data_IF_647528848180
#
_entry.id   IF_647528848180
#
_cell.length_a   1.000
_cell.length_b   1.000
_cell.length_c   1.000
_cell.angle_alpha   90.00
_cell.angle_beta   90.00
_cell.angle_gamma   90.00
#
_symmetry.space_group_name_H-M   'P 1'
#
loop_
_entity.id
_entity.type
_entity.pdbx_description
1 polymer ?
#
# COMPACT_ATOMS: atom_id res chain seq x y z
N UNK A 1 -35.85 62.06 24.39
CA UNK A 1 -35.84 61.38 23.48
C UNK A 1 -34.57 60.51 23.15
N UNK A 2 -35.07 59.24 23.41
CA UNK A 2 -34.05 58.10 23.65
C UNK A 2 -34.57 57.10 22.29
N UNK A 3 -33.05 56.88 21.55
CA UNK A 3 -32.77 56.12 20.60
C UNK A 3 -33.40 54.60 20.85
N UNK A 4 -33.85 53.73 20.22
CA UNK A 4 -34.13 52.19 20.34
C UNK A 4 -33.11 51.61 19.03
N UNK A 5 -31.79 50.74 19.55
CA UNK A 5 -30.69 50.33 18.96
C UNK A 5 -31.37 48.89 19.35
N UNK A 6 -31.84 48.22 17.75
CA UNK A 6 -32.23 47.15 17.29
C UNK A 6 -30.62 46.15 17.06
N UNK A 7 -30.63 45.00 17.93
CA UNK A 7 -30.08 44.27 17.90
C UNK A 7 -30.35 43.23 17.01
N UNK A 8 -29.45 43.00 15.78
CA UNK A 8 -29.29 41.89 14.72
C UNK A 8 -29.00 40.73 15.10
N UNK A 9 -29.30 39.42 15.87
CA UNK A 9 -28.80 38.65 16.30
C UNK A 9 -28.36 37.59 14.88
N UNK A 10 -27.03 37.68 14.61
CA UNK A 10 -26.88 36.68 13.17
C UNK A 10 -26.71 35.46 14.00
N UNK A 11 -27.85 34.64 13.08
CA UNK A 11 -27.85 33.13 13.04
C UNK A 11 -26.51 32.22 12.49
N UNK A 12 -25.70 32.28 13.18
CA UNK A 12 -24.58 31.22 12.77
C UNK A 12 -25.53 29.66 12.31
N UNK A 13 -25.12 29.41 10.93
CA UNK A 13 -25.70 27.81 10.56
C UNK A 13 -24.43 27.24 10.32
N UNK A 14 -24.09 26.39 11.79
CA UNK A 14 -22.90 25.89 11.79
C UNK A 14 -23.35 23.98 10.95
N UNK A 15 -22.77 24.01 9.52
CA UNK A 15 -23.37 22.93 8.79
C UNK A 15 -22.60 21.55 9.62
N UNK A 16 -22.85 20.84 10.02
CA UNK A 16 -22.61 19.61 10.66
C UNK A 16 -22.22 18.16 9.65
N UNK A 17 -20.98 18.54 9.06
CA UNK A 17 -20.55 17.94 7.81
C UNK A 17 -20.44 16.36 8.94
N UNK A 18 -21.12 15.46 8.17
CA UNK A 18 -21.37 13.93 9.10
C UNK A 18 -20.51 13.68 8.42
N UNK A 19 -19.16 13.12 9.31
CA UNK A 19 -17.79 12.07 9.00
C UNK A 19 -18.38 10.88 9.00
N UNK A 20 -18.26 10.26 8.05
CA UNK A 20 -18.45 8.82 7.69
C UNK A 20 -17.57 7.59 8.75
N UNK A 21 -18.60 6.63 9.26
CA UNK A 21 -17.92 6.00 10.18
C UNK A 21 -16.81 5.09 9.71
N UNK A 22 -15.70 5.36 10.17
CA UNK A 22 -14.61 4.25 9.49
C UNK A 22 -14.41 3.40 10.06
N UNK A 23 -13.96 2.31 9.65
CA UNK A 23 -13.58 0.79 10.57
C UNK A 23 -12.29 0.59 11.27
N UNK A 24 -12.20 -0.30 12.24
CA UNK A 24 -11.54 -0.61 13.06
C UNK A 24 -11.12 -2.29 12.42
N UNK A 25 -10.29 -2.50 12.13
CA UNK A 25 -9.84 -4.25 11.34
C UNK A 25 -9.19 -4.84 12.18
N UNK A 26 -9.08 -5.70 12.71
CA UNK A 26 -8.07 -7.09 12.99
C UNK A 26 -8.35 -8.01 12.58
N UNK A 27 -7.36 -8.86 12.05
CA UNK A 27 -7.31 -10.47 11.51
C UNK A 27 -8.00 -9.94 9.91
N UNK A 28 -8.22 -8.64 9.51
CA UNK A 28 -8.99 -8.80 7.83
C UNK A 28 -10.66 -8.54 7.83
N UNK A 29 -11.06 -8.31 9.66
CA UNK A 29 -12.51 -8.19 10.01
C UNK A 29 -12.76 -7.11 10.51
N UNK A 30 -13.75 -6.72 9.99
CA UNK A 30 -14.32 -5.39 10.69
C UNK A 30 -14.71 -5.39 12.06
N UNK A 31 -14.11 -4.95 13.46
CA UNK A 31 -14.30 -5.58 14.37
C UNK A 31 -15.49 -4.52 15.26
N UNK A 32 -15.28 -3.06 14.77
CA UNK A 32 -15.98 -2.09 15.07
C UNK A 32 -15.76 -0.43 14.08
N UNK A 33 -16.80 -0.04 14.48
CA UNK A 33 -16.35 1.37 13.62
C UNK A 33 -16.96 2.30 14.67
N UNK A 34 -16.06 3.54 14.36
CA UNK A 34 -15.60 4.74 15.20
C UNK A 34 -16.20 5.91 14.49
N UNK A 35 -16.80 7.10 14.87
CA UNK A 35 -17.20 7.65 14.29
C UNK A 35 -16.80 9.45 15.05
N UNK A 36 -16.74 9.62 16.28
CA UNK A 36 -16.09 10.31 16.87
C UNK A 36 -14.54 10.57 16.49
N UNK A 37 -14.06 11.76 16.01
CA UNK A 37 -12.67 11.96 16.26
C UNK A 37 -12.09 12.00 18.09
N UNK A 38 -12.76 12.20 18.46
CA UNK A 38 -12.01 11.85 20.42
C UNK A 38 -11.40 13.37 20.52
N UNK A 39 -10.21 13.07 21.12
CA UNK A 39 -9.13 13.79 21.48
C UNK A 39 -8.15 14.08 19.77
N UNK A 40 -8.64 13.53 19.04
CA UNK A 40 -7.45 13.68 18.09
C UNK A 40 -8.10 14.67 16.80
N UNK A 41 -7.02 15.04 16.19
CA UNK A 41 -7.46 16.43 15.25
C UNK A 41 -8.55 15.61 13.97
N UNK A 42 -8.09 14.55 13.54
CA UNK A 42 -9.47 13.62 12.60
C UNK A 42 -9.95 12.16 13.06
N UNK A 43 -10.56 11.80 12.79
CA UNK A 43 -11.27 10.25 12.72
C UNK A 43 -10.79 9.73 11.82
N UNK A 44 -9.56 9.52 11.10
CA UNK A 44 -8.60 9.25 10.61
C UNK A 44 -7.08 8.40 11.51
N UNK A 45 -6.83 9.95 11.81
CA UNK A 45 -6.15 10.21 12.85
C UNK A 45 -6.21 9.13 14.37
N UNK A 46 -7.62 9.03 14.67
CA UNK A 46 -7.82 7.79 15.46
C UNK A 46 -7.66 6.56 15.35
N UNK A 47 -8.59 6.43 14.56
CA UNK A 47 -8.36 5.01 13.51
C UNK A 47 -6.82 4.76 14.16
N UNK A 48 -5.86 5.13 13.26
CA UNK A 48 -4.46 4.78 13.33
C UNK A 48 -3.82 4.70 14.28
N UNK A 49 -4.39 5.80 15.61
CA UNK A 49 -3.90 5.64 16.98
C UNK A 49 -4.41 3.99 17.91
N UNK A 50 -5.64 3.78 17.19
CA UNK A 50 -6.54 2.25 17.89
C UNK A 50 -5.34 1.62 17.09
N UNK A 51 -4.81 1.26 15.98
CA UNK A 51 -4.26 -0.04 14.96
C UNK A 51 -2.97 0.14 15.96
N UNK A 52 -2.47 0.99 15.99
CA UNK A 52 -1.05 1.36 16.74
C UNK A 52 -1.27 0.47 17.99
N UNK A 53 -2.47 0.96 18.83
CA UNK A 53 -2.61 -0.42 20.28
C UNK A 53 -2.36 -1.59 20.24
N UNK A 54 -3.47 -1.89 18.72
CA UNK A 54 -3.54 -3.03 18.05
C UNK A 54 -2.71 -3.81 17.86
N UNK A 55 -1.18 -3.38 17.30
CA UNK A 55 -0.24 -3.82 17.16
C UNK A 55 0.99 -3.93 18.17
N UNK A 56 0.83 -3.15 19.39
CA UNK A 56 1.33 -3.04 20.23
C UNK A 56 0.57 -4.08 21.72
N UNK A 57 -0.92 -4.08 21.06
CA UNK A 57 -1.16 -5.93 22.37
C UNK A 57 -0.45 -7.22 21.63
N UNK A 58 -1.00 -7.00 20.42
CA UNK A 58 -0.40 -8.75 19.71
C UNK A 58 1.12 -8.66 20.05
N UNK A 59 2.14 -7.89 20.36
CA UNK A 59 3.41 -7.83 20.69
C UNK A 59 3.99 -7.94 21.93
N UNK A 60 2.66 -7.80 22.81
CA UNK A 60 2.61 -7.71 24.54
C UNK A 60 2.07 -8.69 24.96
N UNK A 61 0.70 -9.04 24.41
CA UNK A 61 -0.14 -9.76 25.70
C UNK A 61 -0.21 -11.25 24.76
N UNK A 62 -1.03 -12.27 25.70
CA UNK A 62 -1.20 -13.79 25.14
C UNK A 62 -2.47 -13.37 23.94
N UNK A 63 -2.58 -12.53 23.07
CA UNK A 63 -3.36 -12.58 21.90
C UNK A 63 -4.60 -14.26 21.83
N UNK A 64 -3.88 -15.14 22.32
CA UNK A 64 -4.56 -16.40 21.74
C UNK A 64 -5.64 -16.87 22.69
N UNK A 65 -5.37 -16.18 23.97
CA UNK A 65 -6.49 -16.60 24.95
C UNK A 65 -6.35 -14.96 25.76
N UNK A 66 -6.97 -14.02 24.62
CA UNK A 66 -7.22 -12.67 25.32
C UNK A 66 -7.69 -12.22 26.54
N UNK A 67 -6.75 -11.36 27.40
CA UNK A 67 -8.02 -11.17 28.72
C UNK A 67 -8.52 -9.76 28.20
N UNK A 68 -9.76 -9.62 27.96
CA UNK A 68 -10.17 -8.37 27.28
C UNK A 68 -11.05 -7.92 28.62
N UNK A 69 -10.76 -6.35 28.83
CA UNK A 69 -11.09 -5.55 30.26
C UNK A 69 -11.99 -4.21 29.44
N UNK A 70 -13.19 -4.12 30.79
CA UNK A 70 -13.67 -3.13 30.08
C UNK A 70 -13.85 -2.46 31.56
N UNK A 71 -12.96 -0.71 31.18
CA UNK A 71 -12.94 -0.21 32.72
C UNK A 71 -13.32 1.40 32.30
N UNK A 72 -13.88 1.83 33.44
CA UNK A 72 -13.96 3.83 33.38
C UNK A 72 -12.17 4.22 33.55
N UNK A 73 -12.23 4.92 32.37
CA UNK A 73 -10.75 5.95 32.32
C UNK A 73 -11.24 7.50 32.01
N UNK A 74 -11.14 8.20 33.10
CA UNK A 74 -11.44 9.18 32.75
C UNK A 74 -12.23 9.91 32.62
N UNK A 75 -13.47 8.97 32.77
CA UNK A 75 -14.83 9.00 32.86
C UNK A 75 -15.67 8.81 31.54
N UNK A 76 -14.54 7.88 30.99
CA UNK A 76 -14.56 7.26 29.28
C UNK A 76 -14.80 5.70 29.62
N UNK A 77 -15.62 4.94 28.84
CA UNK A 77 -15.42 3.39 29.19
C UNK A 77 -14.59 2.79 28.11
N UNK A 78 -13.16 2.05 28.85
CA UNK A 78 -12.47 2.04 27.50
C UNK A 78 -12.31 0.54 27.70
N UNK A 79 -11.48 -0.08 26.64
CA UNK A 79 -11.20 -1.76 26.67
C UNK A 79 -9.80 -2.15 26.15
N UNK A 80 -9.11 -2.99 27.08
CA UNK A 80 -7.85 -3.18 27.29
C UNK A 80 -7.74 -4.76 27.07
N UNK A 81 -7.04 -5.21 26.53
CA UNK A 81 -6.34 -6.29 26.59
C UNK A 81 -5.29 -6.48 27.61
N UNK A 82 -5.33 -7.52 28.54
CA UNK A 82 -4.32 -7.68 30.10
C UNK A 82 -4.01 -5.97 30.31
N UNK A 83 -3.15 -5.77 30.01
CA UNK A 83 -2.48 -4.15 30.75
C UNK A 83 -2.17 -3.10 29.49
N UNK A 84 -2.51 -3.89 28.49
CA UNK A 84 -2.64 -2.92 27.27
C UNK A 84 -3.82 -1.67 27.05
N UNK A 85 -3.84 -0.68 26.86
CA UNK A 85 -5.21 0.19 26.03
C UNK A 85 -5.14 -0.12 25.20
N UNK A 86 -6.49 -0.11 24.37
CA UNK A 86 -6.76 -0.34 23.09
C UNK A 86 -7.64 0.82 22.44
N UNK A 87 -9.29 0.80 22.87
CA UNK A 87 -9.80 2.44 22.46
C UNK A 87 -10.74 2.68 23.78
N UNK A 88 -11.29 4.12 23.63
CA UNK A 88 -12.16 4.65 24.48
C UNK A 88 -13.50 4.76 23.60
N UNK A 89 -14.94 4.85 24.38
CA UNK A 89 -16.37 5.24 23.26
C UNK A 89 -16.18 6.44 24.08
N UNK A 90 -16.37 7.17 22.45
CA UNK A 90 -16.90 8.88 23.04
C UNK A 90 -18.33 8.86 22.44
N UNK A 91 -18.89 9.95 22.58
CA UNK A 91 -19.96 10.14 22.72
C UNK A 91 -21.07 10.16 21.08
N UNK A 92 -20.05 9.81 20.17
CA UNK A 92 -20.63 10.32 18.77
C UNK A 92 -20.69 8.48 18.57
N UNK A 93 -19.80 7.73 18.75
CA UNK A 93 -19.66 6.16 18.87
C UNK A 93 -20.91 5.45 19.88
N UNK A 94 -21.36 5.74 20.79
CA UNK A 94 -22.73 5.62 21.57
C UNK A 94 -23.87 5.90 20.92
N UNK A 95 -23.93 6.81 19.76
CA UNK A 95 -24.74 7.36 18.94
C UNK A 95 -24.85 6.45 17.99
N UNK A 96 -23.89 6.59 17.11
CA UNK A 96 -24.12 5.09 16.57
C UNK A 96 -24.97 3.85 16.33
N UNK A 97 -24.12 3.39 17.71
CA UNK A 97 -25.10 2.13 18.06
C UNK A 97 -26.29 2.16 18.42
N UNK A 98 -26.37 3.68 19.24
CA UNK A 98 -28.03 3.56 19.89
C UNK A 98 -27.79 2.59 21.43
N UNK A 99 -26.68 2.73 21.42
CA UNK A 99 -26.56 2.10 22.93
C UNK A 99 -25.59 2.95 23.86
N UNK A 100 -25.83 2.65 25.15
CA UNK A 100 -25.20 3.41 26.33
C UNK A 100 -23.15 3.06 25.92
N UNK A 101 -22.63 4.36 26.30
CA UNK A 101 -20.70 3.69 26.24
C UNK A 101 -20.39 2.66 26.94
N UNK A 102 -21.28 2.24 27.64
CA UNK A 102 -20.60 0.88 28.83
C UNK A 102 -20.80 -0.36 27.92
N UNK A 103 -22.03 -0.48 27.35
CA UNK A 103 -22.96 -1.24 26.06
C UNK A 103 -21.79 -1.53 25.18
N UNK A 104 -21.30 -0.31 24.47
CA UNK A 104 -20.63 0.06 23.18
C UNK A 104 -19.15 -0.71 23.27
N UNK A 105 -18.50 -0.56 24.58
CA UNK A 105 -17.43 -0.90 25.35
C UNK A 105 -17.40 -2.52 25.10
N UNK A 106 -18.37 -2.85 25.74
CA UNK A 106 -18.81 -4.47 26.02
C UNK A 106 -18.81 -5.55 24.58
N UNK A 107 -19.74 -4.70 24.04
CA UNK A 107 -19.53 -4.81 22.42
C UNK A 107 -18.37 -5.37 21.26
N UNK A 108 -17.58 -4.22 21.42
CA UNK A 108 -16.25 -4.16 21.04
C UNK A 108 -15.42 -4.83 21.66
N UNK A 109 -15.34 -5.42 23.24
CA UNK A 109 -14.33 -5.85 23.56
C UNK A 109 -14.97 -7.55 23.12
N UNK A 110 -16.40 -8.03 23.51
CA UNK A 110 -16.50 -9.54 22.79
C UNK A 110 -15.95 -9.28 20.95
N UNK A 111 -16.15 -8.51 20.21
CA UNK A 111 -15.36 -8.65 19.07
C UNK A 111 -14.30 -8.54 18.96
N UNK A 112 -13.20 -7.92 19.26
CA UNK A 112 -12.12 -8.31 19.52
C UNK A 112 -11.24 -9.39 20.14
N UNK A 113 -12.56 -9.73 21.63
CA UNK A 113 -12.10 -10.89 21.83
C UNK A 113 -12.11 -11.95 21.06
N UNK A 114 -12.83 -12.19 20.08
CA UNK A 114 -13.40 -12.93 18.88
C UNK A 114 -12.14 -12.63 17.73
N UNK A 115 -11.55 -12.22 17.94
CA UNK A 115 -10.46 -11.76 16.35
C UNK A 115 -9.12 -11.97 16.65
N UNK A 116 -8.85 -11.52 17.87
CA UNK A 116 -7.35 -11.70 18.46
C UNK A 116 -6.70 -13.01 18.74
N UNK A 117 -7.52 -14.12 18.82
CA UNK A 117 -6.91 -15.63 18.41
C UNK A 117 -6.52 -15.60 17.27
N UNK A 118 -7.03 -14.93 16.00
CA UNK A 118 -6.43 -15.12 14.34
C UNK A 118 -5.59 -14.34 13.90
N UNK A 119 -4.90 -13.22 15.05
CA UNK A 119 -3.93 -12.69 14.83
C UNK A 119 -2.14 -13.05 15.25
N UNK A 120 -2.44 -14.37 16.49
CA UNK A 120 -1.91 -15.14 16.49
C UNK A 120 -0.47 -15.92 15.65
N UNK A 121 0.70 -14.87 16.30
CA UNK A 121 1.55 -15.55 15.28
C UNK A 121 2.28 -17.50 15.18
N UNK A 122 1.97 -18.03 14.11
CA UNK A 122 2.12 -19.91 14.23
C UNK A 122 2.93 -20.15 15.10
N UNK A 123 4.36 -19.37 15.79
CA UNK A 123 5.25 -19.92 16.41
C UNK A 123 4.59 -19.81 18.01
N UNK A 124 3.56 -19.25 18.16
CA UNK A 124 3.13 -19.23 19.70
C UNK A 124 1.76 -20.05 19.83
N UNK A 125 1.14 -20.50 18.74
CA UNK A 125 0.15 -21.19 19.05
C UNK A 125 0.27 -22.72 19.82
N UNK A 126 -0.30 -22.46 21.16
CA UNK A 126 0.45 -23.73 22.03
C UNK A 126 -1.26 -24.94 21.89
N UNK A 127 -1.75 -24.47 21.21
CA UNK A 127 -3.40 -25.28 21.85
C UNK A 127 -4.10 -26.42 20.16
N UNK A 128 -3.51 -27.22 20.10
CA UNK A 128 -3.77 -28.36 19.04
C UNK A 128 -4.88 -28.37 18.02
N UNK A 129 -6.06 -28.03 19.52
CA UNK A 129 -7.27 -27.99 18.95
C UNK A 129 -7.87 -27.01 18.34
N UNK A 130 -7.63 -26.36 18.00
CA UNK A 130 -7.83 -24.93 16.54
C UNK A 130 -7.89 -25.30 15.53
N UNK A 131 -6.61 -26.10 15.41
CA UNK A 131 -6.61 -26.46 14.02
C UNK A 131 -7.43 -27.26 12.71
N UNK A 132 -8.17 -28.44 13.50
CA UNK A 132 -9.75 -28.93 13.00
C UNK A 132 -10.69 -28.12 12.83
N UNK A 133 -11.02 -26.58 13.63
CA UNK A 133 -12.06 -26.14 12.72
C UNK A 133 -11.86 -25.14 11.40
N UNK A 134 -10.90 -24.99 11.45
CA UNK A 134 -10.65 -24.11 10.27
C UNK A 134 -10.31 -24.92 8.45
N UNK A 135 -10.70 -26.45 8.67
CA UNK A 135 -10.56 -27.28 7.58
C UNK A 135 -12.20 -26.50 6.66
N UNK A 136 -12.46 -25.16 6.76
CA UNK A 136 -12.99 -24.51 5.36
C UNK A 136 -12.02 -23.96 5.22
N UNK A 137 -10.95 -23.56 4.66
CA UNK A 137 -9.92 -22.11 4.17
C UNK A 137 -10.54 -21.02 3.23
N UNK A 138 -10.99 -20.55 4.29
CA UNK A 138 -11.21 -18.74 3.93
C UNK A 138 -9.40 -19.23 3.90
N UNK A 139 -8.68 -18.87 1.97
CA UNK A 139 -7.58 -18.76 2.37
C UNK A 139 -6.69 -17.38 2.51
N UNK A 140 -6.52 -17.40 4.10
CA UNK A 140 -5.63 -16.32 4.02
C UNK A 140 -4.63 -16.78 3.83
N UNK A 141 -4.44 -17.60 2.39
CA UNK A 141 -2.89 -17.84 1.59
C UNK A 141 -1.56 -16.66 2.33
N UNK A 142 -1.28 -17.43 3.13
CA UNK A 142 0.06 -16.85 3.97
C UNK A 142 0.54 -16.77 2.48
N UNK A 143 0.70 -15.36 1.90
CA UNK A 143 1.75 -15.26 0.53
C UNK A 143 2.94 -15.56 1.00
N UNK A 144 3.75 -16.53 0.02
CA UNK A 144 5.15 -17.00 0.25
C UNK A 144 5.92 -15.64 0.57
N UNK A 145 6.82 -15.57 1.01
CA UNK A 145 7.66 -14.35 0.73
C UNK A 145 8.31 -14.53 -0.57
N UNK A 146 8.19 -13.66 -1.26
CA UNK A 146 8.54 -13.39 -2.74
C UNK A 146 10.06 -13.27 -2.83
N UNK A 147 10.75 -14.00 -3.11
CA UNK A 147 12.44 -14.05 -3.11
C UNK A 147 12.68 -13.63 -4.08
N UNK A 148 13.23 -11.97 -4.44
CA UNK A 148 13.55 -11.55 -5.10
C UNK A 148 15.07 -11.61 -5.73
N UNK A 149 15.46 -11.93 -6.82
CA UNK A 149 17.19 -12.35 -7.53
C UNK A 149 17.85 -11.31 -6.91
N UNK A 150 18.76 -11.08 -6.54
CA UNK A 150 20.01 -9.68 -5.98
C UNK A 150 20.54 -9.02 -6.95
N UNK A 151 20.46 -9.60 -8.12
CA UNK A 151 20.58 -8.79 -9.37
C UNK A 151 19.26 -7.55 -9.96
N UNK A 152 17.89 -8.20 -9.02
CA UNK A 152 17.05 -7.00 -9.66
C UNK A 152 16.49 -6.42 -7.85
N UNK A 153 17.34 -6.07 -7.02
CA UNK A 153 17.45 -5.40 -6.14
C UNK A 153 16.57 -4.33 -6.32
N UNK A 154 17.66 -3.58 -7.61
CA UNK A 154 17.64 -1.75 -7.39
C UNK A 154 16.12 -1.79 -8.74
N UNK A 155 15.64 -2.47 -9.35
CA UNK A 155 13.98 -2.76 -9.67
C UNK A 155 12.96 -2.98 -8.86
N UNK A 156 13.37 -4.33 -7.73
CA UNK A 156 11.77 -3.79 -7.24
C UNK A 156 11.65 -2.53 -5.82
N UNK A 157 13.15 -2.29 -5.47
CA UNK A 157 13.02 -0.83 -4.49
C UNK A 157 12.90 0.36 -5.47
N UNK A 158 13.19 0.96 -7.05
CA UNK A 158 12.43 1.52 -7.55
C UNK A 158 10.95 1.52 -7.48
N UNK A 159 10.09 -0.13 -7.99
CA UNK A 159 9.05 0.09 -7.59
C UNK A 159 8.09 0.06 -6.59
N UNK A 160 8.99 -0.42 -5.31
CA UNK A 160 8.22 0.12 -4.39
C UNK A 160 8.24 1.33 -3.85
N UNK A 161 9.29 2.45 -4.42
CA UNK A 161 8.92 3.61 -4.05
C UNK A 161 8.01 4.18 -5.06
N UNK A 162 7.64 3.76 -6.00
CA UNK A 162 6.96 4.27 -7.29
C UNK A 162 5.14 4.59 -6.87
N UNK A 163 5.16 2.86 -6.18
CA UNK A 163 4.04 2.27 -5.89
C UNK A 163 3.65 3.06 -4.48
N UNK A 164 4.51 3.14 -3.25
CA UNK A 164 4.23 4.31 -2.27
C UNK A 164 4.11 5.59 -2.88
N UNK A 165 4.84 6.39 -3.53
CA UNK A 165 4.61 7.68 -4.18
C UNK A 165 2.86 7.79 -4.43
N UNK A 166 2.58 6.91 -5.06
CA UNK A 166 1.33 6.62 -5.61
C UNK A 166 -0.55 6.48 -4.69
N UNK A 167 0.67 5.81 -3.14
CA UNK A 167 -0.52 5.76 -2.48
C UNK A 167 -0.61 7.37 -1.21
N UNK A 168 0.13 8.08 -1.55
CA UNK A 168 0.45 9.43 -0.53
C UNK A 168 0.22 10.26 -1.29
N UNK A 169 -0.44 10.29 -2.69
CA UNK A 169 -1.32 11.02 -3.63
C UNK A 169 -2.39 11.34 -2.89
N UNK A 170 -2.80 12.79 -2.92
CA UNK A 170 -4.53 13.32 -2.54
C UNK A 170 -5.46 12.87 -3.59
N UNK A 171 -6.76 12.97 -2.90
CA UNK A 171 -8.01 12.72 -3.90
C UNK A 171 -8.15 13.82 -4.39
N UNK A 172 -7.38 14.78 -4.59
CA UNK A 172 -7.64 16.19 -4.99
C UNK A 172 -7.37 16.31 -6.48
N UNK A 173 -5.59 15.65 -6.89
CA UNK A 173 -4.63 15.86 -7.46
C UNK A 173 -4.27 14.54 -8.19
N UNK A 174 -5.56 13.48 -7.78
CA UNK A 174 -5.02 11.69 -8.12
C UNK A 174 -5.17 11.22 -9.18
N UNK A 175 -6.11 11.61 -10.45
CA UNK A 175 -5.77 11.19 -11.35
C UNK A 175 -4.92 11.94 -12.82
N UNK A 176 -4.47 13.25 -12.35
CA UNK A 176 -2.67 13.76 -12.84
C UNK A 176 -1.82 12.91 -12.25
N UNK A 177 -1.65 12.88 -10.64
CA UNK A 177 -0.66 12.51 -10.42
C UNK A 177 -0.44 10.82 -10.85
N UNK A 178 -1.89 9.71 -10.87
CA UNK A 178 -1.46 9.16 -11.26
C UNK A 178 -0.77 8.66 -12.87
N UNK A 179 -1.81 9.43 -14.02
CA UNK A 179 -1.03 9.69 -15.14
C UNK A 179 0.34 9.57 -15.20
N UNK A 180 0.86 10.80 -14.13
CA UNK A 180 2.03 10.97 -14.49
C UNK A 180 2.96 9.81 -13.56
N UNK A 181 2.68 9.10 -12.55
CA UNK A 181 3.40 8.28 -12.02
C UNK A 181 2.73 6.93 -12.95
N UNK A 182 2.03 6.88 -13.54
CA UNK A 182 2.10 5.68 -14.39
C UNK A 182 2.89 6.07 -15.70
N UNK A 183 3.31 6.98 -16.09
CA UNK A 183 4.38 7.54 -17.21
C UNK A 183 5.29 7.02 -16.92
N UNK A 184 5.88 7.32 -15.49
CA UNK A 184 7.39 7.12 -14.99
C UNK A 184 7.59 5.72 -14.48
N UNK A 185 6.48 5.01 -14.18
CA UNK A 185 6.75 3.42 -14.17
C UNK A 185 6.91 2.67 -15.73
N UNK A 186 6.22 2.82 -16.62
CA UNK A 186 6.34 2.56 -18.10
C UNK A 186 7.56 2.96 -18.29
N UNK A 187 8.25 4.54 -18.51
CA UNK A 187 9.52 4.56 -18.40
C UNK A 187 10.63 4.04 -18.30
N UNK A 188 10.34 3.72 -17.02
CA UNK A 188 11.16 2.98 -15.76
C UNK A 188 11.50 1.46 -16.43
N UNK A 189 10.24 1.00 -16.59
CA UNK A 189 10.41 -0.73 -17.40
C UNK A 189 10.62 -0.97 -18.88
N UNK A 190 10.81 0.46 -19.70
CA UNK A 190 11.21 0.01 -20.49
C UNK A 190 13.22 0.18 -20.74
N UNK A 191 13.57 0.80 -19.52
CA UNK A 191 14.83 1.01 -19.10
C UNK A 191 15.27 0.19 -18.55
N UNK A 192 14.74 -0.43 -17.34
CA UNK A 192 15.23 -1.60 -16.53
C UNK A 192 14.87 -2.70 -17.57
N UNK A 193 14.31 -3.20 -19.06
CA UNK A 193 14.39 -3.95 -19.76
C UNK A 193 15.11 -3.99 -20.72
N UNK A 194 16.11 -3.19 -20.87
CA UNK A 194 17.28 -2.77 -22.16
C UNK A 194 18.64 -2.66 -20.91
N UNK A 195 18.78 -2.02 -19.88
CA UNK A 195 19.81 -1.99 -18.98
C UNK A 195 20.32 -3.57 -18.90
N UNK A 196 21.63 -3.76 -18.70
CA UNK A 196 22.52 -4.89 -18.30
C UNK A 196 22.39 -4.94 -16.67
N UNK A 197 21.91 -6.84 -16.36
CA UNK A 197 21.69 -6.59 -14.93
C UNK A 197 22.84 -6.34 -13.65
N UNK A 198 22.50 -5.59 -12.53
CA UNK A 198 23.47 -5.13 -11.71
C UNK A 198 23.57 -5.94 -10.67
N UNK A 199 24.67 -6.60 -11.06
CA UNK A 199 25.06 -7.81 -9.81
C UNK A 199 25.50 -7.25 -8.80
N UNK A 200 23.97 -7.09 -7.67
CA UNK A 200 24.45 -7.11 -5.50
C UNK A 200 24.51 -5.30 -5.01
N UNK A 201 24.65 -5.57 -4.18
CA UNK A 201 24.56 -4.05 -3.73
C UNK A 201 23.28 -3.96 -3.25
N UNK A 202 23.34 -2.35 -2.19
CA UNK A 202 22.01 -2.37 -1.73
C UNK A 202 21.58 -3.29 -0.67
N UNK A 203 20.37 -3.19 -0.56
CA UNK A 203 19.77 -4.02 0.41
C UNK A 203 18.47 -4.59 0.13
N UNK A 204 17.98 -5.91 0.43
CA UNK A 204 17.08 -6.65 0.27
C UNK A 204 15.97 -5.83 -0.03
N UNK A 205 15.03 -6.20 -1.11
CA UNK A 205 14.00 -5.38 -0.79
C UNK A 205 12.90 -5.33 0.17
N UNK A 206 12.29 -4.35 0.87
CA UNK A 206 11.97 -4.28 2.04
C UNK A 206 12.31 -4.39 3.49
N UNK A 207 13.80 -4.23 2.76
CA UNK A 207 14.54 -4.43 4.40
C UNK A 207 15.57 -3.31 4.99
N UNK A 208 15.33 -2.51 4.34
CA UNK A 208 15.90 -0.76 4.61
C UNK A 208 14.52 0.32 4.90
N UNK A 209 14.95 0.24 6.45
CA UNK A 209 13.76 1.74 6.99
C UNK A 209 13.58 3.00 6.12
N UNK A 210 15.31 3.15 5.35
CA UNK A 210 15.90 4.38 5.15
C UNK A 210 15.64 4.24 3.55
N UNK A 211 14.98 3.35 2.81
CA UNK A 211 14.78 3.18 0.91
C UNK A 211 15.04 4.48 0.31
N UNK A 212 14.16 5.87 0.83
CA UNK A 212 14.53 6.95 -0.08
C UNK A 212 15.42 7.61 0.44
N UNK A 213 16.51 7.60 1.06
CA UNK A 213 17.71 7.76 1.54
C UNK A 213 18.87 7.40 1.86
N UNK A 214 18.52 6.20 1.84
CA UNK A 214 20.17 5.15 1.45
C UNK A 214 20.99 5.34 0.66
N UNK A 215 22.48 5.50 0.77
CA UNK A 215 22.96 5.81 -0.17
C UNK A 215 23.33 4.61 -1.24
N UNK A 216 23.44 3.02 -0.48
CA UNK A 216 23.35 2.12 -1.41
C UNK A 216 22.39 1.45 -1.86
N UNK A 217 20.98 1.54 -1.80
CA UNK A 217 19.67 1.73 -2.20
C UNK A 217 19.85 2.22 -3.18
N UNK A 218 19.37 3.64 -3.20
CA UNK A 218 19.90 4.90 -4.44
C UNK A 218 20.72 4.73 -5.03
N UNK A 219 21.89 4.08 -4.95
CA UNK A 219 22.94 3.68 -6.12
C UNK A 219 22.90 2.51 -6.92
N UNK A 220 22.27 1.40 -6.61
CA UNK A 220 21.39 0.03 -7.03
C UNK A 220 20.63 0.67 -7.85
N UNK A 221 19.04 1.44 -7.23
CA UNK A 221 18.00 1.85 -8.11
C UNK A 221 18.91 2.74 -9.22
N UNK A 222 19.63 3.73 -9.22
CA UNK A 222 20.06 4.66 -10.10
C UNK A 222 21.21 3.54 -11.02
N UNK A 223 21.76 2.48 -10.71
CA UNK A 223 22.20 1.51 -11.51
C UNK A 223 21.68 0.59 -12.69
N UNK A 224 20.07 0.73 -11.76
CA UNK A 224 19.37 -0.69 -12.65
C UNK A 224 18.54 0.13 -13.82
N UNK A 225 18.53 1.46 -14.21
CA UNK A 225 18.16 2.30 -14.73
C UNK A 225 19.18 3.22 -15.60
N UNK A 226 20.13 2.25 -15.26
CA UNK A 226 21.46 3.38 -16.42
C UNK A 226 21.63 1.97 -17.68
N UNK A 227 20.85 2.75 -19.09
CA UNK A 227 20.60 2.00 -20.17
C UNK A 227 21.39 3.01 -20.86
N UNK A 228 22.36 1.43 -21.47
CA UNK A 228 23.87 2.13 -22.73
C UNK A 228 23.31 2.85 -23.77
N UNK A 229 24.18 3.90 -24.22
CA UNK A 229 23.78 4.75 -24.97
C UNK A 229 23.15 4.86 -26.20
N UNK A 230 23.80 3.50 -26.99
CA UNK A 230 22.82 2.95 -28.39
C UNK A 230 21.69 2.42 -28.18
N UNK A 231 21.29 2.07 -26.76
CA UNK A 231 19.77 1.36 -26.39
C UNK A 231 18.99 2.81 -26.04
N UNK A 232 19.26 3.99 -25.57
CA UNK A 232 18.39 5.37 -25.05
C UNK A 232 17.53 5.45 -26.37
N UNK A 233 17.26 4.85 -27.81
CA UNK A 233 16.16 5.36 -28.65
C UNK A 233 15.01 4.26 -28.68
N UNK A 234 15.66 3.08 -28.31
CA UNK A 234 15.05 1.58 -28.31
C UNK A 234 14.11 1.72 -26.75
N UNK A 235 14.50 2.38 -25.73
CA UNK A 235 14.06 2.46 -24.45
C UNK A 235 13.06 3.32 -25.01
N UNK A 236 13.29 4.36 -25.41
CA UNK A 236 12.06 5.49 -25.54
C UNK A 236 10.97 4.86 -26.14
N UNK A 237 11.28 4.55 -27.06
CA UNK A 237 10.50 3.80 -28.43
C UNK A 237 9.11 2.81 -27.77
N UNK A 238 10.02 1.75 -26.76
CA UNK A 238 9.48 0.58 -26.34
C UNK A 238 8.41 1.23 -24.90
N UNK A 239 9.06 2.82 -24.48
CA UNK A 239 8.31 3.29 -23.26
C UNK A 239 7.08 3.68 -24.09
N UNK A 240 7.13 4.49 -25.54
CA UNK A 240 6.23 4.78 -26.34
C UNK A 240 4.79 3.28 -26.72
N UNK A 241 5.64 2.67 -26.82
CA UNK A 241 4.54 0.81 -26.74
C UNK A 241 4.10 0.21 -25.98
N UNK A 242 4.64 0.48 -24.69
CA UNK A 242 3.97 -0.03 -23.56
C UNK A 242 3.02 1.09 -22.81
N UNK A 243 3.17 2.24 -23.59
CA UNK A 243 2.01 3.30 -22.94
C UNK A 243 1.03 3.11 -23.48
N UNK A 244 1.14 2.60 -24.89
CA UNK A 244 -0.43 2.51 -25.88
C UNK A 244 -0.81 1.04 -25.32
N UNK A 245 -0.14 0.25 -24.61
CA UNK A 245 -0.39 -1.20 -24.48
C UNK A 245 -1.55 -1.36 -23.31
N UNK A 246 -2.77 -1.56 -23.44
CA UNK A 246 -3.70 -1.74 -22.50
C UNK A 246 -3.70 -3.02 -21.52
N UNK A 247 -2.81 -4.05 -22.03
CA UNK A 247 -2.16 -4.97 -20.61
C UNK A 247 -1.38 -4.15 -19.89
N UNK A 248 -0.13 -3.21 -20.32
CA UNK A 248 0.77 -2.68 -19.84
C UNK A 248 -0.12 -1.43 -18.65
N UNK A 249 -0.81 -0.86 -18.94
CA UNK A 249 -1.56 0.36 -18.61
C UNK A 249 -2.58 0.05 -17.24
N UNK A 250 -3.06 -1.26 -18.00
CA UNK A 250 -4.27 -2.17 -17.02
C UNK A 250 -3.21 -2.57 -15.99
N UNK A 251 -2.33 -3.13 -15.82
CA UNK A 251 -1.85 -3.82 -15.00
C UNK A 251 -1.07 -2.52 -13.77
N UNK A 252 -0.54 -1.24 -14.19
CA UNK A 252 -0.26 -0.40 -13.76
C UNK A 252 -1.28 0.36 -12.48
N UNK A 253 -2.76 0.60 -13.58
CA UNK A 253 -3.99 0.71 -12.58
C UNK A 253 -4.46 0.11 -11.41
N UNK A 254 -4.47 -1.43 -11.81
CA UNK A 254 -4.41 -2.88 -11.04
C UNK A 254 -3.64 -2.33 -9.82
N UNK A 255 -2.46 -2.31 -9.81
CA UNK A 255 -1.10 -1.82 -8.85
C UNK A 255 -1.85 -0.88 -8.09
N UNK A 256 -2.15 0.59 -8.93
CA UNK A 256 -2.40 1.56 -7.83
C UNK A 256 -3.63 1.39 -7.22
N UNK A 257 -4.97 0.71 -7.32
CA UNK A 257 -5.91 0.46 -6.91
C UNK A 257 -5.34 -0.44 -5.91
N UNK A 258 -4.69 -1.24 -5.85
CA UNK A 258 -4.81 -2.11 -4.76
C UNK A 258 -4.32 -1.50 -3.77
N UNK A 259 -2.86 -0.78 -4.30
CA UNK A 259 -1.80 -0.57 -2.87
C UNK A 259 -2.56 1.12 -2.26
N UNK A 260 -4.18 0.95 -2.65
CA UNK A 260 -4.52 2.58 -1.98
C UNK A 260 -5.18 1.48 -0.83
N UNK A 261 -5.24 0.34 -1.33
CA UNK A 261 -6.64 -0.45 -0.71
C UNK A 261 -6.12 -1.19 0.30
N UNK A 262 -4.77 -1.37 0.08
CA UNK A 262 -3.96 -2.47 1.69
C UNK A 262 -3.41 -1.24 2.86
N UNK A 263 -4.55 -1.90 4.13
CA UNK A 263 -3.83 -1.23 5.48
C UNK A 263 -2.03 -1.35 5.61
N UNK A 264 -1.83 -0.13 6.42
CA UNK A 264 -0.51 0.16 5.92
C UNK A 264 0.60 -0.89 7.11
N UNK A 265 -0.23 -1.74 8.05
CA UNK A 265 0.84 -2.84 8.07
C UNK A 265 1.12 -4.24 7.06
N UNK A 266 0.07 -4.48 6.51
CA UNK A 266 -0.22 -5.48 5.06
C UNK A 266 0.94 -5.38 4.35
N UNK A 267 0.88 -3.45 3.99
CA UNK A 267 1.51 -2.95 2.79
C UNK A 267 3.31 -2.95 2.68
N UNK A 268 3.61 -3.02 4.39
CA UNK A 268 5.19 -3.34 4.51
C UNK A 268 5.26 -4.76 3.93
N UNK A 269 4.52 -5.46 4.10
CA UNK A 269 4.85 -7.18 3.72
C UNK A 269 4.31 -7.50 2.27
N UNK A 270 3.69 -6.93 1.69
CA UNK A 270 3.40 -7.05 0.56
C UNK A 270 3.55 -5.65 -0.77
N UNK A 271 4.46 -5.04 -0.11
CA UNK A 271 5.13 -4.11 -1.22
C UNK A 271 6.25 -4.76 -2.46
N UNK A 272 6.88 -5.52 -1.90
CA UNK A 272 8.19 -6.38 -2.67
C UNK A 272 7.51 -7.13 -3.41
N UNK A 273 6.50 -7.87 -3.32
CA UNK A 273 5.48 -8.82 -4.06
C UNK A 273 4.80 -8.21 -5.01
N UNK A 274 4.13 -7.22 -5.10
CA UNK A 274 3.33 -6.08 -5.97
C UNK A 274 4.26 -5.57 -7.15
N UNK A 275 5.23 -4.75 -6.14
CA UNK A 275 6.65 -4.08 -6.79
C UNK A 275 7.67 -5.06 -7.77
N UNK A 276 7.45 -6.36 -7.26
CA UNK A 276 8.31 -7.95 -8.23
C UNK A 276 7.27 -8.07 -9.23
N UNK A 277 5.72 -8.35 -9.20
CA UNK A 277 4.77 -8.79 -9.61
C UNK A 277 4.83 -7.62 -11.15
N UNK A 278 4.47 -6.47 -11.03
CA UNK A 278 4.04 -5.03 -11.72
C UNK A 278 5.60 -5.49 -12.82
N UNK A 279 6.58 -5.41 -12.15
CA UNK A 279 7.71 -5.45 -13.07
C UNK A 279 7.88 -6.69 -14.06
N UNK A 280 7.53 -8.30 -13.41
CA UNK A 280 7.54 -8.90 -14.10
C UNK A 280 6.88 -9.23 -15.69
N UNK A 281 5.38 -8.12 -14.89
CA UNK A 281 4.14 -8.33 -15.91
C UNK A 281 4.70 -6.73 -17.06
N UNK A 282 5.39 -5.66 -16.72
CA UNK A 282 5.78 -4.99 -17.95
C UNK A 282 7.05 -5.42 -18.28
N UNK A 283 7.59 -6.29 -18.07
CA UNK A 283 8.98 -6.61 -19.00
C UNK A 283 8.46 -8.53 -19.68
N UNK A 284 7.65 -8.62 -19.07
CA UNK A 284 6.66 -9.95 -20.62
C UNK A 284 6.10 -9.36 -21.21
N UNK A 285 5.91 -7.78 -21.21
CA UNK A 285 4.93 -6.97 -22.21
C UNK A 285 6.26 -6.67 -22.88
N UNK A 286 6.98 -5.99 -22.32
CA UNK A 286 8.33 -5.49 -23.30
C UNK A 286 9.02 -6.34 -24.17
N UNK A 287 9.34 -7.57 -23.40
CA UNK A 287 10.10 -8.65 -24.65
C UNK A 287 9.00 -8.81 -25.94
N UNK A 288 7.61 -8.93 -25.45
CA UNK A 288 6.74 -8.85 -26.81
C UNK A 288 7.07 -8.13 -27.42
N UNK A 289 7.36 -6.70 -27.43
CA UNK A 289 7.15 -5.39 -28.14
C UNK A 289 8.61 -5.46 -28.86
N UNK A 290 9.57 -5.60 -27.93
CA UNK A 290 11.19 -5.11 -28.11
C UNK A 290 11.39 -5.52 -30.01
N UNK A 291 11.13 -6.78 -29.92
CA UNK A 291 11.78 -7.26 -31.14
C UNK A 291 11.19 -6.79 -32.38
N UNK A 292 10.06 -6.00 -32.62
CA UNK A 292 9.54 -5.43 -33.34
C UNK A 292 9.92 -3.87 -33.84
N UNK A 293 10.69 -3.46 -32.83
CA UNK A 293 11.15 -2.30 -32.68
C UNK A 293 12.54 -2.27 -33.08
N UNK A 294 13.44 -3.21 -32.84
CA UNK A 294 14.38 -3.79 -33.20
C UNK A 294 14.39 -3.76 -34.91
N UNK A 295 13.77 -4.60 -35.41
CA UNK A 295 13.60 -4.50 -36.59
C UNK A 295 13.03 -3.54 -37.45
N UNK A 296 12.88 -1.89 -36.66
CA UNK A 296 12.34 -0.69 -37.52
C UNK A 296 13.45 -0.13 -37.37
N UNK A 297 14.27 -0.64 -36.70
CA UNK A 297 15.36 0.64 -36.04
C UNK A 297 16.89 0.03 -37.24
N UNK A 298 16.92 -1.23 -37.36
CA UNK A 298 17.94 -1.79 -38.40
C UNK A 298 17.84 -1.11 -39.47
N UNK A 299 18.98 -0.48 -39.60
CA UNK A 299 19.33 0.38 -40.73
C UNK A 299 19.12 -0.28 -41.75
N UNK A 300 18.25 -0.05 -42.85
CA UNK A 300 17.61 -0.58 -44.08
C UNK A 300 18.98 -1.41 -44.86
N UNK A 301 18.91 -2.78 -44.60
CA UNK A 301 20.57 -3.16 -44.66
C UNK A 301 21.01 -3.19 -46.13
N UNK A 302 21.80 -2.33 -46.46
CA UNK A 302 22.25 -1.49 -47.40
C UNK A 302 22.13 -2.91 -48.44
N UNK A 303 21.09 -2.32 -49.27
CA UNK A 303 20.64 -3.34 -50.24
C UNK A 303 22.01 -3.86 -51.27
N UNK A 304 22.40 -5.22 -51.43
CA UNK A 304 23.64 -5.82 -51.87
C UNK A 304 23.25 -5.13 -53.74
N UNK A 305 23.20 -3.99 -53.71
CA UNK A 305 22.94 -3.60 -55.25
C UNK A 305 24.42 -2.84 -55.77
N UNK A 306 24.61 -3.33 -56.18
CA UNK A 306 25.83 -2.88 -57.68
C UNK A 306 27.41 -2.68 -57.36
N UNK A 307 27.79 -3.89 -56.93
CA UNK A 307 28.82 -4.24 -57.56
C UNK A 307 29.14 -4.24 -58.95
N UNK A 308 29.62 -2.93 -59.23
CA UNK A 308 29.27 -2.89 -60.78
C UNK A 308 30.78 -3.77 -60.86
N UNK A 309 30.23 -4.29 -62.57
CA UNK A 309 31.20 -5.06 -63.38
C UNK A 309 31.72 -4.02 -64.01
N UNK A 310 33.32 -3.61 -63.04
CA UNK A 310 34.45 -2.81 -64.01
C UNK A 310 35.48 -4.07 -64.65
N UNK A 311 35.08 -4.53 -65.88
CA UNK A 311 35.77 -5.53 -66.41
C UNK A 311 35.20 -5.64 -67.98
N UNK A 312 35.57 -4.57 -68.95
CA UNK A 312 35.38 -4.33 -70.49
C UNK A 312 36.48 -2.73 -70.90
#
# INVERSE_FOLDING_TARGET
MRPWTAALAAASFSVVVASSPLPVIVAGRVVFRVVDPGPYGTLAARVQAIDQQICEAISREDVGKPNMIVVQRGGLWSVFIGKTFLVSVYAGDAKLYGQPPKKVAELWAARLKEAFPLVQPLGQMTDKSVATRLDRPLATAQTRPVKVPPEHWGIANTYILLLWKAREVSRETQAEDDLRLAAEIIEDAARHYLAPPVAGGGHEPGTCPSLRTCRDCQAVMAAALAVEEDKRDVATALAGALASDEQATRAVRQAFEYVRHIDQPRFMAERVRMAWQLWQRLAARAARLCPSLEAVQAPAAATPGEAKAAGA
#
